data_IF_356130629554
#
_entry.id   IF_356130629554
#
_cell.length_a   1.000
_cell.length_b   1.000
_cell.length_c   1.000
_cell.angle_alpha   90.00
_cell.angle_beta   90.00
_cell.angle_gamma   90.00
#
_symmetry.space_group_name_H-M   'P 1'
#
loop_
_entity.id
_entity.type
_entity.pdbx_description
1 polymer ?
#
# COMPACT_ATOMS: atom_id res chain seq x y z
N UNK A 1 -33.51 58.47 2.00
CA UNK A 1 -34.08 57.02 2.26
C UNK A 1 -33.15 56.03 1.62
N UNK A 2 -32.71 55.76 1.97
CA UNK A 2 -32.47 53.74 2.98
C UNK A 2 -32.69 53.07 1.61
N UNK A 3 -31.74 52.54 2.13
CA UNK A 3 -31.04 51.30 2.56
C UNK A 3 -31.12 49.92 1.54
N UNK A 4 -30.15 49.33 1.30
CA UNK A 4 -29.50 48.62 2.45
C UNK A 4 -28.05 47.36 1.81
N UNK A 5 -27.27 47.87 1.91
CA UNK A 5 -26.62 46.87 3.24
C UNK A 5 -26.99 45.18 3.25
N UNK A 6 -25.72 44.90 2.72
CA UNK A 6 -25.04 43.64 3.37
C UNK A 6 -25.37 41.99 2.56
N UNK A 7 -24.40 42.13 2.27
CA UNK A 7 -23.64 40.59 1.32
C UNK A 7 -22.35 40.12 1.53
N UNK A 8 -21.65 39.86 2.49
CA UNK A 8 -20.41 39.74 2.55
C UNK A 8 -20.68 38.42 3.08
N UNK A 9 -20.58 37.46 2.29
CA UNK A 9 -20.49 36.23 2.03
C UNK A 9 -18.91 35.90 2.08
N UNK A 10 -17.94 35.38 3.54
CA UNK A 10 -17.16 34.74 3.26
C UNK A 10 -17.33 33.40 2.70
N UNK A 11 -17.17 33.48 1.43
CA UNK A 11 -16.99 32.31 1.26
C UNK A 11 -15.37 31.54 1.67
N UNK A 12 -15.83 30.84 2.94
CA UNK A 12 -14.66 29.82 3.62
C UNK A 12 -14.32 29.05 2.63
N UNK A 13 -13.36 28.83 2.01
CA UNK A 13 -12.31 28.15 0.95
C UNK A 13 -12.49 27.01 1.65
N UNK A 14 -13.37 26.17 0.72
CA UNK A 14 -13.30 24.58 1.29
C UNK A 14 -12.30 24.17 0.49
N UNK A 15 -11.36 24.57 0.03
CA UNK A 15 -9.97 23.94 -1.41
C UNK A 15 -9.07 23.23 -0.65
N UNK A 16 -8.70 22.88 0.72
CA UNK A 16 -7.73 22.82 1.41
C UNK A 16 -7.94 21.20 2.30
N UNK A 17 -8.80 20.49 1.98
CA UNK A 17 -9.48 18.94 2.26
C UNK A 17 -8.16 18.08 1.10
N UNK A 18 -7.29 17.83 2.12
CA UNK A 18 -6.09 16.79 1.95
C UNK A 18 -6.13 15.83 0.64
N UNK A 19 -5.18 16.21 -0.34
CA UNK A 19 -5.17 15.16 -1.39
C UNK A 19 -5.02 13.82 -1.13
N UNK A 20 -4.95 13.24 -0.09
CA UNK A 20 -4.29 11.72 0.22
C UNK A 20 -5.50 10.57 -0.86
N UNK A 21 -4.96 9.98 -1.43
CA UNK A 21 -6.24 8.65 -2.21
C UNK A 21 -7.20 8.57 -1.23
N UNK A 22 -8.29 8.38 -1.95
CA UNK A 22 -9.45 8.26 -1.09
C UNK A 22 -9.36 7.07 -0.14
N UNK A 23 -8.80 5.64 -1.03
CA UNK A 23 -8.48 4.64 -0.54
C UNK A 23 -7.31 4.79 0.68
N UNK A 24 -6.21 5.44 0.67
CA UNK A 24 -5.59 6.32 1.79
C UNK A 24 -5.99 6.52 3.29
N UNK A 25 -6.85 7.66 2.67
CA UNK A 25 -7.42 7.92 3.54
C UNK A 25 -8.66 6.91 4.65
N UNK A 26 -9.14 6.11 3.97
CA UNK A 26 -10.18 5.06 4.45
C UNK A 26 -9.59 3.94 5.11
N UNK A 27 -8.23 3.32 4.68
CA UNK A 27 -7.21 2.97 5.49
C UNK A 27 -6.95 3.48 6.91
N UNK A 28 -6.88 4.81 6.90
CA UNK A 28 -6.16 5.31 8.32
C UNK A 28 -7.56 5.99 9.11
N UNK A 29 -8.86 5.73 8.50
CA UNK A 29 -10.29 5.36 9.25
C UNK A 29 -10.27 4.48 9.71
N UNK A 30 -9.81 3.23 9.47
CA UNK A 30 -9.88 1.97 9.86
C UNK A 30 -8.81 1.91 11.15
N UNK A 31 -7.55 2.45 10.82
CA UNK A 31 -6.62 2.50 12.06
C UNK A 31 -7.32 3.52 13.04
N UNK A 32 -8.42 4.01 13.00
CA UNK A 32 -8.59 4.69 13.91
C UNK A 32 -9.60 3.87 15.27
N UNK A 33 -9.59 3.08 14.88
CA UNK A 33 -9.97 1.97 15.66
C UNK A 33 -8.84 1.13 16.91
N UNK A 34 -7.90 1.65 15.98
CA UNK A 34 -6.50 0.98 16.72
C UNK A 34 -5.68 2.12 17.86
N UNK A 35 -4.61 2.08 18.54
CA UNK A 35 -4.03 2.86 19.56
C UNK A 35 -4.01 4.38 19.47
N UNK A 36 -4.24 5.48 19.80
CA UNK A 36 -3.97 6.49 19.74
C UNK A 36 -3.00 7.14 18.52
N UNK A 37 -1.46 6.26 19.27
CA UNK A 37 -0.43 6.61 18.60
C UNK A 37 -0.07 6.42 17.60
N UNK A 38 -0.83 5.75 17.13
CA UNK A 38 -0.74 5.02 15.49
C UNK A 38 -1.88 6.56 14.95
N UNK A 39 -2.82 7.02 15.28
CA UNK A 39 -3.19 7.91 15.14
C UNK A 39 -2.97 8.88 14.76
N UNK A 40 -2.13 9.81 15.91
CA UNK A 40 -1.40 10.58 16.00
C UNK A 40 -0.28 10.97 14.59
N UNK A 41 0.71 9.80 14.62
CA UNK A 41 1.46 9.55 13.61
C UNK A 41 1.08 9.97 12.01
N UNK A 42 -0.24 8.82 11.71
CA UNK A 42 -0.84 9.42 10.07
C UNK A 42 -2.06 10.26 10.09
N UNK A 43 -2.78 10.49 11.20
CA UNK A 43 -3.26 11.89 10.63
C UNK A 43 -2.79 12.80 11.10
N UNK A 44 -1.39 13.48 11.42
CA UNK A 44 -1.20 14.49 12.06
C UNK A 44 -1.33 15.47 10.27
N UNK A 45 -1.61 16.53 10.21
CA UNK A 45 -2.11 17.34 9.31
C UNK A 45 -0.77 18.07 8.31
N UNK A 46 0.52 17.27 9.00
CA UNK A 46 1.82 17.64 8.71
C UNK A 46 2.41 15.90 8.54
N UNK A 47 1.93 15.42 8.27
CA UNK A 47 2.19 13.53 8.01
C UNK A 47 3.31 13.67 6.63
N UNK A 48 4.59 13.44 7.13
CA UNK A 48 6.04 12.95 5.85
C UNK A 48 5.21 12.29 4.89
N UNK A 49 4.21 10.92 5.11
CA UNK A 49 3.61 10.06 4.42
C UNK A 49 2.85 11.00 3.27
N UNK A 50 1.61 11.95 4.11
CA UNK A 50 0.59 12.32 2.79
C UNK A 50 1.53 13.02 1.86
N UNK A 51 2.33 14.21 2.42
CA UNK A 51 3.21 14.64 1.43
C UNK A 51 3.96 14.14 0.44
N UNK A 52 4.91 13.03 0.94
CA UNK A 52 5.11 11.82 -0.56
C UNK A 52 4.24 11.65 -1.30
N UNK A 53 3.21 11.08 -0.73
CA UNK A 53 1.90 10.43 -1.22
C UNK A 53 1.56 11.21 -2.60
N UNK A 54 1.27 12.29 -2.24
CA UNK A 54 0.72 13.59 -2.83
C UNK A 54 1.64 13.68 -4.14
N UNK A 55 2.96 14.07 -3.80
CA UNK A 55 3.74 14.16 -4.93
C UNK A 55 3.73 13.00 -5.82
N UNK A 56 4.15 11.62 -5.14
CA UNK A 56 3.85 10.89 -6.45
C UNK A 56 2.63 10.90 -6.55
N UNK A 57 1.66 10.74 -6.39
CA UNK A 57 0.20 10.85 -6.95
C UNK A 57 0.81 11.74 -8.14
N UNK A 58 0.97 13.04 -7.84
CA UNK A 58 0.63 13.94 -9.12
C UNK A 58 2.35 13.82 -10.04
N UNK A 59 3.22 13.04 -9.65
CA UNK A 59 4.01 12.47 -10.42
C UNK A 59 3.62 11.26 -11.63
N UNK A 60 2.82 10.54 -10.78
CA UNK A 60 2.06 9.53 -11.44
C UNK A 60 1.27 9.72 -12.84
N UNK A 61 0.33 10.97 -12.07
CA UNK A 61 -0.79 11.43 -13.23
C UNK A 61 -0.01 12.12 -14.48
N UNK A 62 1.10 13.35 -13.73
CA UNK A 62 1.08 14.26 -14.79
C UNK A 62 2.41 13.29 -15.94
N UNK A 63 2.93 12.41 -15.12
CA UNK A 63 4.06 11.78 -16.42
C UNK A 63 3.37 10.43 -16.77
N UNK A 64 2.32 10.02 -16.45
CA UNK A 64 1.27 9.26 -17.13
C UNK A 64 2.10 7.49 -16.69
N UNK A 65 2.81 7.53 -15.27
CA UNK A 65 3.06 6.48 -15.20
C UNK A 65 2.04 5.68 -13.79
N UNK A 66 2.00 4.49 -14.80
CA UNK A 66 1.25 3.39 -13.19
C UNK A 66 2.05 3.32 -11.71
N UNK A 67 1.73 3.37 -10.98
CA UNK A 67 2.03 3.27 -9.58
C UNK A 67 1.54 2.20 -9.31
N UNK A 68 2.01 1.26 -8.58
CA UNK A 68 0.64 0.75 -7.33
C UNK A 68 1.42 0.70 -6.16
N UNK A 69 1.41 0.85 -5.18
CA UNK A 69 1.10 0.93 -3.67
C UNK A 69 1.27 -0.39 -2.82
N UNK A 70 2.24 -1.09 -2.97
CA UNK A 70 2.51 -1.97 -1.76
C UNK A 70 2.96 -2.29 -0.45
N UNK A 71 3.92 -3.15 -0.26
CA UNK A 71 4.99 -2.84 0.98
C UNK A 71 3.68 -3.12 2.09
N UNK A 72 4.28 -2.22 3.49
CA UNK A 72 3.81 -2.42 4.58
C UNK A 72 1.96 -1.53 4.37
N UNK A 73 2.30 -0.77 3.34
CA UNK A 73 0.83 0.60 3.30
C UNK A 73 0.22 -0.43 2.82
N UNK A 74 -0.26 -1.87 2.10
CA UNK A 74 -0.37 -2.11 1.51
C UNK A 74 -0.96 -2.99 2.33
N UNK A 75 -0.84 -3.49 3.73
CA UNK A 75 -1.22 -4.14 5.00
C UNK A 75 -2.17 -3.23 5.33
N UNK A 76 -1.89 -1.75 5.76
CA UNK A 76 -2.79 -1.01 6.34
C UNK A 76 -3.95 -1.21 5.61
N UNK A 77 -4.05 -0.73 4.26
CA UNK A 77 -5.15 -0.98 3.54
C UNK A 77 -6.20 -1.94 3.43
N UNK A 78 -5.39 -3.07 4.13
CA UNK A 78 -6.48 -4.49 4.21
C UNK A 78 -6.42 -4.69 6.08
N UNK A 79 -6.73 -3.70 6.56
CA UNK A 79 -6.67 -3.60 7.58
C UNK A 79 -6.32 -3.97 9.09
N UNK A 80 -5.07 -4.54 8.47
CA UNK A 80 -3.30 -4.56 9.66
C UNK A 80 -3.09 -3.52 9.47
N UNK A 81 -2.50 -2.87 10.99
CA UNK A 81 -1.99 -1.86 11.54
C UNK A 81 -0.12 -2.04 11.86
N UNK A 82 -0.16 -2.17 10.14
CA UNK A 82 1.48 -2.64 10.33
C UNK A 82 2.38 -0.99 10.41
N UNK A 83 3.62 -1.39 11.38
CA UNK A 83 4.59 -0.47 11.14
C UNK A 83 5.05 -0.12 10.00
N UNK A 84 4.99 0.80 9.37
CA UNK A 84 6.08 1.13 8.77
C UNK A 84 6.71 2.36 8.45
N UNK A 85 8.31 2.70 7.94
CA UNK A 85 8.69 3.50 7.75
C UNK A 85 8.95 4.12 6.50
N UNK A 86 8.58 3.53 5.29
CA UNK A 86 8.81 3.44 4.08
C UNK A 86 7.65 3.48 3.13
N UNK A 87 7.99 3.85 1.71
CA UNK A 87 6.68 3.54 0.79
C UNK A 87 6.80 2.67 -0.58
N UNK A 88 6.94 1.52 -0.35
CA UNK A 88 7.14 0.63 -1.23
C UNK A 88 5.88 0.59 -2.27
N UNK A 89 6.82 0.95 -3.70
CA UNK A 89 6.33 0.74 -5.06
C UNK A 89 6.30 0.12 -6.28
N UNK A 90 5.30 -0.42 -6.90
CA UNK A 90 5.78 -1.18 -7.95
C UNK A 90 5.54 -0.42 -9.01
N UNK A 91 6.30 -0.11 -9.81
CA UNK A 91 6.66 0.02 -11.45
C UNK A 91 7.20 -0.95 -12.28
N UNK A 92 6.35 -0.42 -13.74
CA UNK A 92 6.70 -1.39 -15.27
C UNK A 92 8.27 -1.05 -15.38
N UNK A 93 8.90 -2.21 -16.00
CA UNK A 93 10.59 -1.90 -16.09
C UNK A 93 10.73 -1.12 -17.34
N UNK A 94 9.65 -0.58 -18.20
CA UNK A 94 9.95 0.88 -19.55
C UNK A 94 9.55 2.22 -18.94
N UNK A 95 8.58 2.12 -17.82
CA UNK A 95 8.48 3.65 -17.17
C UNK A 95 9.23 3.57 -16.24
N UNK A 96 10.35 2.40 -15.76
CA UNK A 96 11.45 3.20 -14.50
C UNK A 96 12.12 4.13 -14.58
N UNK A 97 12.74 4.11 -16.17
CA UNK A 97 14.10 5.11 -16.49
C UNK A 97 12.92 6.65 -16.50
N UNK A 98 11.63 6.40 -16.79
CA UNK A 98 11.23 7.92 -17.14
C UNK A 98 10.94 8.58 -15.38
N UNK A 99 10.21 7.54 -14.58
CA UNK A 99 9.92 7.88 -13.25
C UNK A 99 11.09 8.38 -12.37
N UNK A 100 12.27 7.76 -12.48
CA UNK A 100 13.68 8.45 -12.14
C UNK A 100 14.13 9.57 -13.01
N UNK A 101 13.59 9.78 -13.65
CA UNK A 101 14.38 11.22 -14.30
C UNK A 101 13.16 12.51 -13.98
N UNK A 102 12.46 11.91 -14.03
CA UNK A 102 10.70 12.81 -13.42
C UNK A 102 10.79 13.33 -11.98
N UNK A 103 11.22 12.43 -11.15
CA UNK A 103 11.07 12.58 -9.68
C UNK A 103 11.71 13.31 -9.02
N UNK A 104 13.19 14.05 -9.54
CA UNK A 104 13.19 15.49 -9.14
C UNK A 104 12.14 16.41 -9.09
N UNK A 105 11.61 16.66 -10.47
CA UNK A 105 10.59 17.78 -10.45
C UNK A 105 9.35 17.46 -9.35
N UNK A 106 9.24 16.35 -8.73
CA UNK A 106 7.99 16.49 -7.84
C UNK A 106 8.63 16.64 -6.59
N UNK A 107 10.17 16.83 -6.45
CA UNK A 107 10.72 16.62 -4.83
C UNK A 107 11.20 15.34 -4.26
N UNK A 108 11.15 14.37 -5.02
CA UNK A 108 12.23 13.32 -4.53
C UNK A 108 13.29 13.54 -5.16
N UNK A 109 14.56 12.83 -4.09
CA UNK A 109 16.02 12.63 -4.44
C UNK A 109 16.14 11.23 -4.46
N UNK A 110 17.26 11.05 -5.64
CA UNK A 110 17.75 9.36 -5.54
C UNK A 110 18.40 9.42 -4.78
N UNK A 111 18.30 8.49 -3.31
CA UNK A 111 19.25 7.81 -2.78
C UNK A 111 19.83 6.76 -3.46
N UNK A 112 19.66 5.55 -3.69
CA UNK A 112 20.41 4.38 -4.34
C UNK A 112 19.96 4.01 -5.74
N UNK A 113 20.69 3.66 -6.48
CA UNK A 113 19.87 3.08 -7.90
C UNK A 113 20.69 1.63 -8.22
N UNK A 114 20.38 0.49 -8.67
CA UNK A 114 20.85 -0.80 -8.85
C UNK A 114 20.61 -0.64 -10.49
N UNK A 115 21.75 -1.58 -10.73
CA UNK A 115 21.27 -2.07 -12.57
C UNK A 115 20.73 -3.30 -12.27
N UNK A 116 19.94 -3.66 -11.30
CA UNK A 116 18.68 -4.97 -11.34
C UNK A 116 17.60 -4.07 -11.31
N UNK A 117 17.13 -2.78 -11.70
CA UNK A 117 16.17 -1.70 -11.49
C UNK A 117 15.30 -1.82 -9.96
N UNK A 118 16.42 -2.09 -8.89
CA UNK A 118 15.59 -2.16 -7.53
C UNK A 118 16.17 -0.34 -7.63
N UNK A 119 15.07 0.69 -6.52
CA UNK A 119 15.96 1.96 -6.26
C UNK A 119 15.16 1.90 -4.84
N UNK A 120 15.90 3.37 -4.68
CA UNK A 120 15.22 4.04 -3.34
C UNK A 120 15.52 5.53 -3.66
N UNK A 121 14.15 6.43 -3.24
CA UNK A 121 13.98 7.60 -3.50
C UNK A 121 13.72 7.88 -2.10
N UNK A 122 13.98 9.46 -1.92
CA UNK A 122 13.29 10.27 -0.59
C UNK A 122 12.73 11.14 -0.82
N UNK A 123 12.02 11.58 0.14
CA UNK A 123 10.86 12.87 -0.01
C UNK A 123 10.76 13.12 1.16
N UNK A 124 11.57 13.70 1.72
CA UNK A 124 12.11 14.75 3.07
C UNK A 124 12.96 13.47 3.87
N UNK A 125 12.01 13.00 5.19
CA UNK A 125 12.45 11.66 5.64
C UNK A 125 12.04 10.51 5.39
N UNK A 126 11.13 10.97 4.14
CA UNK A 126 10.74 9.63 3.71
C UNK A 126 11.36 8.41 2.90
N UNK A 127 11.89 7.47 2.70
CA UNK A 127 12.23 6.42 1.85
C UNK A 127 11.33 6.03 0.60
N UNK A 128 11.19 5.60 -0.62
CA UNK A 128 10.30 5.49 -1.29
C UNK A 128 11.15 4.22 -1.96
N UNK A 129 11.03 3.34 -1.84
CA UNK A 129 11.65 1.73 -2.48
C UNK A 129 10.71 1.23 -3.77
N UNK A 130 11.29 1.47 -4.85
CA UNK A 130 10.75 1.08 -6.28
C UNK A 130 11.14 -0.28 -6.25
N UNK A 131 9.91 -1.51 -6.32
CA UNK A 131 9.68 -2.62 -6.69
C UNK A 131 9.96 -3.01 -8.09
N UNK A 132 10.43 -3.21 -8.97
CA UNK A 132 10.91 -2.84 -10.31
C UNK A 132 9.75 -4.38 -11.09
N UNK A 133 9.24 -4.50 -12.43
CA UNK A 133 8.47 -5.23 -12.82
C UNK A 133 10.23 -6.14 -13.70
N UNK A 134 9.68 -7.62 -13.40
CA UNK A 134 10.54 -8.50 -13.93
C UNK A 134 11.89 -8.42 -13.34
N UNK A 135 11.63 -8.37 -12.10
CA UNK A 135 12.74 -8.41 -10.95
C UNK A 135 12.20 -9.81 -9.88
N UNK A 136 12.69 -10.08 -9.17
CA UNK A 136 12.67 -11.32 -8.33
C UNK A 136 12.77 -10.57 -6.53
N UNK A 137 11.33 -10.66 -6.00
CA UNK A 137 11.03 -10.55 -4.26
C UNK A 137 12.28 -11.13 -3.87
N UNK A 138 12.74 -12.47 -3.85
CA UNK A 138 14.10 -13.25 -3.32
C UNK A 138 14.69 -13.89 -4.43
N UNK A 139 15.54 -14.22 -4.18
CA UNK A 139 16.56 -15.53 -5.43
C UNK A 139 15.76 -16.49 -5.35
N UNK A 140 14.90 -17.47 -4.51
CA UNK A 140 14.91 -18.19 -4.65
C UNK A 140 13.01 -18.08 -5.30
N UNK A 141 12.56 -17.11 -5.52
CA UNK A 141 11.04 -16.60 -5.88
C UNK A 141 11.32 -17.41 -7.14
N UNK A 142 10.15 -18.34 -7.67
CA UNK A 142 9.55 -18.61 -8.79
C UNK A 142 8.94 -18.28 -9.43
N UNK A 143 8.32 -16.97 -9.24
CA UNK A 143 8.07 -15.92 -10.72
C UNK A 143 9.14 -14.46 -10.48
N UNK A 144 8.57 -13.84 -11.29
CA UNK A 144 9.45 -12.26 -11.57
C UNK A 144 8.02 -11.29 -10.78
N UNK A 145 8.10 -10.26 -10.43
CA UNK A 145 7.32 -9.48 -9.83
C UNK A 145 6.44 -9.13 -10.87
N UNK A 146 5.29 -8.48 -10.77
CA UNK A 146 4.40 -8.62 -12.02
C UNK A 146 4.12 -6.55 -12.19
N UNK A 147 3.67 -6.53 -13.50
CA UNK A 147 3.54 -5.12 -13.48
C UNK A 147 2.39 -4.43 -12.64
N UNK A 148 2.01 -3.45 -12.33
CA UNK A 148 1.33 -2.40 -11.46
C UNK A 148 0.02 -3.13 -12.60
N UNK A 149 0.25 -2.97 -13.77
CA UNK A 149 -1.35 -3.35 -14.41
C UNK A 149 -2.19 -4.86 -14.20
N UNK A 150 -0.84 -5.49 -13.82
CA UNK A 150 -1.38 -6.82 -12.93
C UNK A 150 -1.76 -7.13 -11.72
N UNK A 151 -1.08 -6.32 -11.18
CA UNK A 151 -1.69 -5.40 -9.28
C UNK A 151 -2.81 -4.68 -9.60
N UNK A 152 -3.80 -4.51 -10.84
CA UNK A 152 -4.86 -3.82 -10.44
C UNK A 152 -4.37 -2.26 -10.80
N UNK A 153 -3.16 -1.58 -11.21
CA UNK A 153 -3.27 -0.21 -11.23
C UNK A 153 -3.12 -0.21 -12.41
N UNK A 154 -4.41 0.56 -13.28
CA UNK A 154 -3.71 0.87 -14.66
C UNK A 154 -3.31 1.95 -14.83
N UNK A 155 -3.30 3.17 -13.92
CA UNK A 155 -3.07 4.38 -14.50
C UNK A 155 -3.05 5.31 -13.38
N UNK A 156 -1.78 6.48 -12.80
CA UNK A 156 -1.77 7.04 -11.50
C UNK A 156 -1.55 6.57 -10.46
N UNK A 157 -1.58 6.71 -9.68
CA UNK A 157 -0.86 6.20 -8.03
C UNK A 157 -2.23 5.16 -7.57
N UNK A 158 -2.42 4.12 -6.90
CA UNK A 158 -2.91 3.18 -6.09
C UNK A 158 -2.83 2.23 -5.32
N UNK A 159 -3.38 1.66 -4.86
CA UNK A 159 -2.79 -0.01 -3.93
C UNK A 159 -3.25 -1.13 -5.34
N UNK A 160 -2.23 -1.50 -4.49
CA UNK A 160 -2.29 -3.28 -5.34
C UNK A 160 -3.28 -4.01 -4.63
N UNK A 161 -4.20 -4.29 -5.51
CA UNK A 161 -5.13 -5.22 -5.58
C UNK A 161 -4.79 -6.45 -4.29
N UNK A 162 -5.91 -6.74 -3.75
CA UNK A 162 -5.56 -8.00 -2.42
C UNK A 162 -4.87 -9.13 -3.16
N UNK A 163 -5.08 -9.92 -4.56
CA UNK A 163 -4.54 -10.63 -5.09
C UNK A 163 -3.30 -10.74 -5.04
N UNK A 164 -2.66 -9.60 -5.55
CA UNK A 164 -1.26 -9.09 -6.08
C UNK A 164 -0.63 -9.12 -5.05
N UNK A 165 -1.31 -7.96 -4.12
CA UNK A 165 -0.24 -7.76 -2.81
C UNK A 165 -0.31 -8.72 -1.92
N UNK A 166 -0.85 -10.31 -1.99
CA UNK A 166 -0.89 -11.34 -1.21
C UNK A 166 0.15 -11.83 -2.27
N UNK A 167 0.32 -12.03 -3.60
CA UNK A 167 1.32 -12.91 -4.31
C UNK A 167 2.60 -12.03 -3.99
N UNK A 168 3.11 -10.59 -4.28
CA UNK A 168 4.40 -10.03 -3.80
C UNK A 168 4.49 -10.88 -2.14
N UNK A 169 3.68 -10.41 -1.73
CA UNK A 169 3.93 -10.95 0.01
C UNK A 169 4.75 -12.27 0.11
N UNK A 170 3.89 -13.08 -0.47
CA UNK A 170 4.11 -14.75 -0.50
C UNK A 170 5.33 -14.67 -1.17
N UNK A 171 5.52 -14.78 -2.59
CA UNK A 171 7.14 -14.08 -2.99
C UNK A 171 8.14 -14.00 -2.08
N UNK A 172 8.16 -12.92 -1.33
CA UNK A 172 9.52 -12.17 -0.83
C UNK A 172 9.97 -13.35 0.50
N UNK A 173 9.15 -14.42 0.26
CA UNK A 173 9.45 -15.90 1.56
C UNK A 173 9.91 -15.05 2.63
N UNK A 174 10.29 -13.66 3.34
CA UNK A 174 10.31 -13.11 4.36
C UNK A 174 9.39 -13.66 5.71
N UNK A 175 9.75 -13.93 6.96
CA UNK A 175 8.57 -14.05 7.67
C UNK A 175 8.05 -13.01 8.51
N UNK A 176 8.34 -11.42 8.06
CA UNK A 176 7.56 -10.59 8.12
C UNK A 176 6.81 -10.62 7.33
N UNK A 177 6.33 -10.52 5.68
CA UNK A 177 5.88 -10.68 5.01
C UNK A 177 4.64 -11.63 4.94
N UNK A 178 4.91 -13.20 5.63
CA UNK A 178 4.01 -13.64 6.16
C UNK A 178 3.49 -14.01 7.02
N UNK A 179 3.83 -12.90 8.14
CA UNK A 179 3.02 -12.39 8.93
C UNK A 179 1.62 -11.46 9.03
N UNK A 180 2.15 -10.84 7.82
CA UNK A 180 1.47 -9.91 7.81
C UNK A 180 0.44 -10.23 6.46
N UNK A 181 0.25 -11.04 5.45
CA UNK A 181 -0.59 -11.89 5.48
C UNK A 181 -2.07 -12.90 5.83
N UNK A 182 -0.83 -13.85 7.71
CA UNK A 182 -2.01 -13.72 8.29
C UNK A 182 -2.84 -13.18 8.71
N UNK A 183 -2.31 -11.82 9.41
CA UNK A 183 -3.29 -10.74 9.92
C UNK A 183 -4.37 -10.56 9.13
N UNK A 184 -3.76 -10.41 8.25
CA UNK A 184 -4.72 -9.37 6.66
C UNK A 184 -6.21 -10.69 6.24
N UNK A 185 -5.39 -11.88 6.53
CA UNK A 185 -6.60 -12.91 5.91
C UNK A 185 -7.08 -13.51 7.76
N UNK A 186 -7.30 -12.83 8.71
CA UNK A 186 -7.79 -12.75 9.80
C UNK A 186 -8.96 -11.49 9.63
N UNK A 187 -9.28 -10.48 8.51
CA UNK A 187 -9.81 -9.33 8.50
C UNK A 187 -10.46 -9.35 7.22
N UNK A 188 -10.43 -10.91 6.33
CA UNK A 188 -10.46 -10.58 5.33
C UNK A 188 -11.86 -11.30 4.56
N UNK A 189 -12.65 -11.15 4.29
CA UNK A 189 -14.20 -12.06 3.65
C UNK A 189 -13.22 -13.50 3.16
N UNK A 190 -14.54 -14.35 2.99
CA UNK A 190 -13.31 -15.63 2.58
C UNK A 190 -13.51 -15.51 0.48
N UNK A 191 -14.38 -14.27 0.04
CA UNK A 191 -15.08 -14.05 -0.95
C UNK A 191 -13.67 -13.80 -2.02
N UNK A 192 -12.99 -12.79 -0.82
CA UNK A 192 -11.88 -12.16 -1.18
C UNK A 192 -10.64 -12.79 -1.19
N UNK A 193 -10.48 -13.85 -0.42
CA UNK A 193 -9.35 -14.83 0.11
C UNK A 193 -9.57 -15.60 -1.24
N UNK A 194 -10.83 -16.18 -1.56
CA UNK A 194 -11.06 -16.86 -2.99
C UNK A 194 -10.67 -16.47 -3.90
N UNK A 195 -10.34 -15.38 -4.50
CA UNK A 195 -10.64 -14.63 -5.36
C UNK A 195 -8.59 -14.51 -5.40
N UNK A 196 -8.24 -14.21 -4.21
CA UNK A 196 -6.48 -14.16 -4.00
C UNK A 196 -5.76 -15.55 -4.38
N UNK A 197 -6.79 -16.66 -3.36
CA UNK A 197 -6.33 -17.83 -4.01
C UNK A 197 -6.02 -18.51 -5.57
N UNK A 198 -7.49 -17.90 -6.24
CA UNK A 198 -7.75 -18.24 -7.58
C UNK A 198 -6.39 -17.37 -8.40
N UNK A 199 -6.13 -16.15 -8.28
CA UNK A 199 -5.19 -15.40 -9.12
C UNK A 199 -4.02 -16.73 -8.74
N UNK A 200 -3.20 -16.73 -7.29
CA UNK A 200 -2.49 -17.92 -7.18
C UNK A 200 -2.64 -18.70 -7.92
N UNK A 201 -3.38 -19.25 -7.68
CA UNK A 201 -3.18 -20.29 -8.82
C UNK A 201 -2.90 -20.38 -10.69
N UNK A 202 -3.02 -19.60 -11.02
CA UNK A 202 -2.74 -18.49 -12.24
C UNK A 202 -1.13 -18.62 -12.27
N UNK A 203 -0.95 -18.23 -11.04
CA UNK A 203 0.41 -18.06 -11.00
C UNK A 203 1.44 -18.72 -11.12
N UNK A 204 1.55 -19.40 -9.51
CA UNK A 204 2.30 -20.45 -9.33
C UNK A 204 2.11 -21.62 -8.59
N UNK A 205 2.40 -23.00 -8.78
CA UNK A 205 1.34 -23.73 -7.75
C UNK A 205 1.87 -23.83 -6.16
N UNK A 206 3.16 -22.73 -5.57
CA UNK A 206 4.14 -23.12 -4.42
C UNK A 206 3.36 -22.05 -4.06
N UNK A 207 2.59 -20.83 -5.00
CA UNK A 207 2.23 -20.01 -3.25
C UNK A 207 0.82 -20.35 -3.38
N UNK A 208 0.03 -21.08 -4.08
CA UNK A 208 -0.82 -22.19 -3.44
C UNK A 208 -0.69 -22.88 -2.26
N UNK A 209 0.38 -23.84 -2.33
CA UNK A 209 0.38 -24.48 -1.08
C UNK A 209 0.86 -23.03 0.15
N UNK A 210 1.89 -21.94 0.04
CA UNK A 210 2.17 -21.60 0.78
C UNK A 210 0.83 -20.80 1.52
N UNK A 211 0.01 -20.08 0.33
CA UNK A 211 -1.24 -19.60 1.03
C UNK A 211 -2.34 -20.16 1.83
N UNK A 212 -2.12 -21.58 1.16
CA UNK A 212 -3.23 -22.75 2.31
C UNK A 212 -2.84 -22.76 3.53
N UNK A 213 -1.16 -22.56 3.68
CA UNK A 213 -0.68 -23.24 4.88
C UNK A 213 -1.16 -22.15 5.89
N UNK A 214 -0.86 -21.00 5.65
CA UNK A 214 -1.33 -19.71 6.29
C UNK A 214 -3.07 -18.96 6.47
N UNK A 215 -3.20 -19.76 5.56
CA UNK A 215 -5.10 -19.52 5.50
C UNK A 215 -5.36 -20.21 6.69
N UNK A 216 -4.70 -21.77 6.91
CA UNK A 216 -4.84 -22.42 8.24
C UNK A 216 -4.34 -21.80 9.41
N UNK A 217 -3.32 -21.21 9.72
CA UNK A 217 -2.75 -20.62 10.42
C UNK A 217 -3.63 -19.85 11.19
N UNK A 218 -4.05 -18.57 10.24
CA UNK A 218 -4.64 -17.57 10.67
C UNK A 218 -6.14 -18.11 11.10
N UNK A 219 -6.99 -19.38 10.69
CA UNK A 219 -7.83 -19.86 11.42
C UNK A 219 -7.28 -20.33 12.51
N UNK A 220 -6.47 -20.94 12.88
CA UNK A 220 -6.00 -21.39 13.99
C UNK A 220 -5.43 -20.20 15.21
N UNK A 221 -4.99 -19.12 14.94
CA UNK A 221 -4.93 -18.12 15.67
C UNK A 221 -6.42 -17.44 16.31
N UNK A 222 -7.05 -16.92 14.54
CA UNK A 222 -8.66 -17.25 15.72
C UNK A 222 -9.68 -17.82 16.34
N UNK A 223 -9.66 -18.69 16.30
CA UNK A 223 -10.41 -19.78 17.25
C UNK A 223 -9.37 -20.04 18.90
N UNK A 224 -8.14 -19.55 18.91
CA UNK A 224 -7.29 -19.49 19.74
C UNK A 224 -7.71 -18.11 20.82
N UNK A 225 -7.93 -16.86 19.98
CA UNK A 225 -8.18 -15.55 20.17
C UNK A 225 -9.68 -15.68 21.01
N UNK A 226 -10.94 -16.53 20.26
CA UNK A 226 -12.42 -16.64 20.79
C UNK A 226 -11.91 -17.24 22.33
N UNK A 227 -11.08 -18.80 22.51
CA UNK A 227 -11.37 -19.33 23.15
C UNK A 227 -10.17 -18.39 24.39
N UNK A 228 -9.73 -17.50 24.45
CA UNK A 228 -9.09 -17.10 25.46
C UNK A 228 -9.80 -15.55 25.81
N UNK A 229 -10.95 -15.16 24.58
CA UNK A 229 -11.75 -14.20 25.24
C UNK A 229 -12.95 -14.78 25.88
N UNK A 230 -13.33 -15.86 26.04
CA UNK A 230 -14.59 -16.54 26.47
C UNK A 230 -13.99 -16.82 28.14
N UNK A 231 -15.00 -15.84 29.15
CA UNK A 231 -14.67 -15.71 30.67
C UNK A 231 -15.06 -17.50 31.10
N UNK A 232 -14.60 -17.48 31.82
CA UNK A 232 -14.36 -19.09 32.63
C UNK A 232 -15.32 -19.18 33.36
N UNK A 233 -16.45 -20.34 32.90
CA UNK A 233 -17.95 -20.59 33.17
C UNK A 233 -17.66 -20.78 34.97
#
# INVERSE_FOLDING_TARGET
MMDELFGVGTSMNEQNQTLLPKEVFDSLAILNRGSESVRAVLMAEDNRFSRALEDLQRLAINEKIPIAIVGGLGAIRYGYPAATQDIDIAVSQNQLAKLILSAPRYGFKILWESLSGWHTLTHGEVEINIVPEGGKACKTAPTCIPSPQILGVQQGLDYALLPGWMELKISSGRQKDRAHVVEVMKKTDENALNMARNHLVSVHQNYVQIFDQLYEDAKAEIDQENERGTPPV
#
